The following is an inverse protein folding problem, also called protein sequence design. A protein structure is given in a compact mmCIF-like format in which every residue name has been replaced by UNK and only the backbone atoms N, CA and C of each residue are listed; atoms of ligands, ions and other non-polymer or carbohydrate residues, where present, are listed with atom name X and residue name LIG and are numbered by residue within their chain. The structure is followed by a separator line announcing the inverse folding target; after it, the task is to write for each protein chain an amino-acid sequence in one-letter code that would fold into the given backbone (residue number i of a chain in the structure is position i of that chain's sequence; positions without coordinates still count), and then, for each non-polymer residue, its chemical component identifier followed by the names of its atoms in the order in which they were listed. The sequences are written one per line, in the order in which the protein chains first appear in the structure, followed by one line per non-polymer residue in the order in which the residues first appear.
data_IF_441516311875
#
_entry.id   IF_441516311875
#
_cell.length_a   1.000
_cell.length_b   1.000
_cell.length_c   1.000
_cell.angle_alpha   90.00
_cell.angle_beta   90.00
_cell.angle_gamma   90.00
#
_symmetry.space_group_name_H-M   'P 1'
#
loop_
_entity.id
_entity.type
_entity.pdbx_description
1 polymer ?
#
# COMPACT_ATOMS: atom_id res chain seq x y z
N UNK A 1 13.17 -4.01 -20.18
CA UNK A 1 12.94 -2.46 -19.53
C UNK A 1 13.95 -2.02 -19.97
N UNK A 2 14.06 -0.66 -20.94
CA UNK A 2 14.97 0.19 -21.03
C UNK A 2 15.07 1.18 -20.18
N UNK A 3 16.22 2.20 -19.71
CA UNK A 3 16.92 2.83 -19.12
C UNK A 3 15.55 3.91 -18.61
N UNK A 4 14.93 4.36 -19.60
CA UNK A 4 13.97 5.55 -19.31
C UNK A 4 12.39 4.93 -18.86
N UNK A 5 12.08 3.76 -19.15
CA UNK A 5 10.95 3.17 -18.70
C UNK A 5 10.94 2.88 -17.36
N UNK A 6 12.50 2.26 -16.56
CA UNK A 6 12.52 1.96 -15.43
C UNK A 6 12.38 3.44 -14.16
N UNK A 7 13.08 4.74 -15.26
CA UNK A 7 12.79 5.80 -14.49
C UNK A 7 11.64 6.29 -14.54
N UNK A 8 11.22 6.44 -15.69
CA UNK A 8 9.24 6.42 -15.79
C UNK A 8 8.36 5.74 -14.08
N UNK A 9 8.46 4.59 -14.33
CA UNK A 9 8.08 3.74 -13.39
C UNK A 9 8.14 4.16 -11.82
N UNK A 10 9.80 4.45 -12.03
CA UNK A 10 10.39 5.04 -10.42
C UNK A 10 9.43 6.41 -9.89
N UNK A 11 9.17 7.25 -11.01
CA UNK A 11 8.67 8.75 -10.92
C UNK A 11 7.34 8.54 -10.82
N UNK A 12 6.62 7.77 -11.30
CA UNK A 12 5.19 7.29 -10.98
C UNK A 12 5.10 6.49 -9.68
N UNK A 13 5.54 5.78 -9.72
CA UNK A 13 5.58 5.01 -8.26
C UNK A 13 5.92 6.35 -6.84
N UNK A 14 6.59 6.71 -6.82
CA UNK A 14 7.07 7.94 -5.87
C UNK A 14 6.07 8.72 -6.11
N UNK A 15 5.63 8.95 -7.00
CA UNK A 15 3.96 9.94 -6.96
C UNK A 15 2.85 9.48 -6.37
N UNK A 16 2.52 8.16 -6.82
CA UNK A 16 1.71 6.98 -6.45
C UNK A 16 1.72 7.57 -5.10
N UNK A 17 2.85 6.67 -4.12
CA UNK A 17 3.32 6.75 -2.68
C UNK A 17 2.87 7.81 -2.51
N UNK A 18 3.15 9.25 -2.43
CA UNK A 18 2.47 10.54 -1.61
C UNK A 18 1.01 10.58 -1.66
N UNK A 19 0.31 10.27 -2.88
CA UNK A 19 -1.00 10.22 -2.88
C UNK A 19 -2.05 8.89 -1.59
N UNK A 20 -1.21 7.96 -1.09
CA UNK A 20 -1.35 7.31 -0.15
C UNK A 20 -1.57 8.36 1.23
N UNK A 21 -2.50 8.10 2.32
CA UNK A 21 -2.75 8.17 3.54
C UNK A 21 -1.71 7.63 4.55
N UNK A 22 -1.21 8.39 5.56
CA UNK A 22 -0.78 7.54 6.70
C UNK A 22 -0.75 5.95 7.13
N UNK A 23 -2.12 6.14 6.95
CA UNK A 23 -3.06 4.73 7.28
C UNK A 23 -3.00 3.93 6.42
N UNK A 24 -2.98 4.15 4.85
CA UNK A 24 -2.86 3.19 4.20
C UNK A 24 -0.98 2.83 3.95
N UNK A 25 -0.05 3.70 4.43
CA UNK A 25 1.43 3.45 3.96
C UNK A 25 1.51 2.46 5.36
N UNK A 26 1.15 2.56 6.40
CA UNK A 26 1.36 1.56 7.31
C UNK A 26 0.58 0.45 7.03
N UNK A 27 -0.48 0.31 6.66
CA UNK A 27 -1.36 -1.32 6.34
C UNK A 27 -0.42 -1.70 5.06
N UNK A 28 -0.43 -0.71 4.22
CA UNK A 28 0.89 -2.04 3.28
C UNK A 28 2.12 -1.95 3.71
N UNK A 29 2.73 -1.31 4.04
CA UNK A 29 3.80 -2.02 5.17
C UNK A 29 4.21 -2.95 5.80
N UNK A 30 3.26 -2.82 6.75
CA UNK A 30 2.58 -4.40 7.14
C UNK A 30 2.46 -5.23 7.13
N UNK A 31 1.42 -5.49 6.13
CA UNK A 31 1.12 -6.97 5.30
C UNK A 31 2.39 -6.76 4.16
N UNK A 32 2.94 -6.28 3.31
CA UNK A 32 3.67 -6.71 2.11
C UNK A 32 5.65 -6.74 2.85
N UNK A 33 5.61 -6.02 3.23
CA UNK A 33 7.35 -5.57 3.48
C UNK A 33 7.88 -6.42 5.31
N UNK A 34 6.86 -6.43 5.96
CA UNK A 34 6.27 -7.42 7.31
C UNK A 34 5.82 -8.37 7.39
N UNK A 35 4.91 -8.86 6.43
CA UNK A 35 4.31 -10.09 6.44
C UNK A 35 3.34 -10.46 7.29
N UNK A 36 2.64 -9.43 8.00
CA UNK A 36 1.55 -9.41 8.47
C UNK A 36 0.20 -9.84 8.21
N UNK A 37 -0.57 -10.22 8.51
CA UNK A 37 -2.16 -10.48 7.24
C UNK A 37 -3.06 -9.65 8.28
N UNK A 38 -3.98 -9.60 7.40
CA UNK A 38 -5.19 -8.54 7.71
C UNK A 38 -5.80 -8.55 9.39
N UNK A 39 -5.52 -9.65 9.91
CA UNK A 39 -6.10 -10.12 11.23
C UNK A 39 -5.68 -9.55 11.78
N UNK A 40 -4.23 -10.04 11.95
CA UNK A 40 -2.98 -9.24 12.83
C UNK A 40 -3.24 -8.33 12.86
N UNK A 41 -2.97 -6.96 11.63
CA UNK A 41 -3.03 -5.61 11.60
C UNK A 41 -4.21 -5.11 12.20
N UNK A 42 -5.52 -5.94 12.10
CA UNK A 42 -6.97 -5.40 12.54
C UNK A 42 -6.58 -5.85 14.46
N UNK A 43 -6.21 -6.45 14.32
CA UNK A 43 -6.08 -6.68 16.15
C UNK A 43 -4.63 -5.81 16.53
N UNK A 44 -3.82 -5.73 16.07
CA UNK A 44 -2.51 -4.46 16.11
C UNK A 44 -3.36 -2.92 16.22
N UNK A 45 -4.34 -2.75 15.89
CA UNK A 45 -5.56 -1.60 15.52
C UNK A 45 -6.78 -1.62 16.12
N UNK A 46 -7.15 -2.59 16.71
CA UNK A 46 -8.66 -2.34 17.40
C UNK A 46 -9.55 -2.25 16.52
N UNK A 47 -9.16 -2.65 15.12
CA UNK A 47 -10.15 -2.47 13.69
C UNK A 47 -10.78 -3.84 13.46
N UNK A 48 -12.06 -3.93 12.73
CA UNK A 48 -12.24 -5.15 11.83
C UNK A 48 -11.42 -5.00 10.99
N UNK A 49 -11.02 -6.56 10.42
CA UNK A 49 -10.58 -6.82 9.45
C UNK A 49 -10.84 -6.92 8.17
N UNK A 50 -12.23 -6.27 7.98
CA UNK A 50 -12.79 -5.69 6.55
C UNK A 50 -12.11 -4.37 6.28
N UNK A 51 -12.34 -3.85 7.29
CA UNK A 51 -11.95 -2.42 7.29
C UNK A 51 -10.04 -2.59 7.08
N UNK A 52 -9.56 -3.22 7.52
CA UNK A 52 -7.81 -3.68 6.92
C UNK A 52 -8.03 -3.78 5.22
N UNK A 53 -8.51 -5.18 5.54
CA UNK A 53 -8.63 -5.18 3.65
C UNK A 53 -8.95 -4.38 3.15
N UNK A 54 -10.32 -3.36 3.55
CA UNK A 54 -10.56 -2.03 2.55
C UNK A 54 -9.25 -1.10 2.48
N UNK A 55 -8.97 -0.67 3.22
CA UNK A 55 -7.75 0.50 3.08
C UNK A 55 -6.68 -0.42 2.64
N UNK A 56 -6.13 -1.59 2.85
CA UNK A 56 -4.76 -2.47 1.90
C UNK A 56 -5.34 -2.21 -0.05
N UNK A 57 -6.39 -2.60 -0.33
CA UNK A 57 -7.07 -2.29 -1.64
C UNK A 57 -6.90 -1.03 -2.05
N UNK A 58 -7.42 -0.27 -1.47
CA UNK A 58 -7.39 1.51 -1.70
C UNK A 58 -6.32 1.64 -1.95
N UNK A 59 -5.24 1.46 -0.87
CA UNK A 59 -3.96 1.66 -0.45
C UNK A 59 -3.10 1.02 -2.29
N UNK A 60 -3.13 0.00 -2.23
CA UNK A 60 -2.53 -0.97 -3.40
C UNK A 60 -3.37 -0.10 -4.57
N UNK A 61 -4.50 -0.15 -4.71
CA UNK A 61 -5.10 0.91 -6.20
C UNK A 61 -4.10 2.12 -6.57
N UNK A 62 -4.18 2.90 -5.45
CA UNK A 62 -3.34 4.01 -5.62
C UNK A 62 -1.48 3.89 -6.24
N UNK A 63 -1.53 2.61 -5.90
CA UNK A 63 -0.02 2.48 -6.61
C UNK A 63 0.01 1.70 -7.91
N UNK A 64 -1.04 1.28 -8.16
CA UNK A 64 -1.19 0.58 -9.53
C UNK A 64 -2.24 1.15 -10.66
N UNK A 65 -2.05 2.59 -10.37
CA UNK A 65 -2.79 3.74 -11.05
C UNK A 65 -1.71 3.88 -12.16
N UNK A 66 -1.93 2.79 -13.60
CA UNK A 66 -1.14 3.07 -14.61
C UNK A 66 -1.81 4.40 -15.15
#
# INVERSE_FOLDING_TARGET
MDRLEHILIKIDLKEAYKRLTEREKKIITLYYLEGYKDEEIAKLYGINRQNVNRQRKRGISKLKIF
#
